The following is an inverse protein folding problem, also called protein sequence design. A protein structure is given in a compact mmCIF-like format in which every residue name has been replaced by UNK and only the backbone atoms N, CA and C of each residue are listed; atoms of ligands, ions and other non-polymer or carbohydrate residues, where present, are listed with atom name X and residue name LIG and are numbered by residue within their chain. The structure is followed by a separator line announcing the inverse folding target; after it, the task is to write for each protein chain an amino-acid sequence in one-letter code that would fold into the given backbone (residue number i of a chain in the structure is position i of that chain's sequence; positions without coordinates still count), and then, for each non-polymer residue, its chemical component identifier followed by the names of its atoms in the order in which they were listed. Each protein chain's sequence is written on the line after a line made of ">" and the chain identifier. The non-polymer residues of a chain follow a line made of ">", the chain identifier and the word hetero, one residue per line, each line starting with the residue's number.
data_IF_606800237040
#
_entry.id   IF_606800237040
#
_cell.length_a   1.000
_cell.length_b   1.000
_cell.length_c   1.000
_cell.angle_alpha   90.00
_cell.angle_beta   90.00
_cell.angle_gamma   90.00
#
_symmetry.space_group_name_H-M   'P 1'
#
loop_
_entity.id
_entity.type
_entity.pdbx_description
1 polymer ?
#
# COMPACT_ATOMS: atom_id res chain seq x y z
N UNK A 1 -54.86 7.33 -13.91
CA UNK A 1 -54.32 7.77 -12.19
C UNK A 1 -53.68 6.98 -11.60
N UNK A 2 -53.47 5.46 -12.71
CA UNK A 2 -52.47 4.41 -11.97
C UNK A 2 -51.13 4.67 -12.22
N UNK A 3 -50.46 5.35 -13.78
CA UNK A 3 -49.50 5.60 -14.54
C UNK A 3 -48.44 6.44 -13.46
N UNK A 4 -49.29 7.39 -12.83
CA UNK A 4 -48.66 8.38 -12.31
C UNK A 4 -48.11 7.77 -11.00
N UNK A 5 -48.69 7.28 -10.62
CA UNK A 5 -48.13 6.35 -8.53
C UNK A 5 -47.09 5.40 -9.07
N UNK A 6 -46.79 4.72 -10.07
CA UNK A 6 -45.74 4.02 -10.64
C UNK A 6 -44.45 5.11 -11.69
N UNK A 7 -44.47 5.96 -11.95
CA UNK A 7 -43.80 7.04 -12.03
C UNK A 7 -42.97 7.54 -10.53
N UNK A 8 -43.94 7.64 -9.73
CA UNK A 8 -43.21 7.89 -8.15
C UNK A 8 -42.10 7.32 -7.93
N UNK A 9 -42.97 5.68 -7.68
CA UNK A 9 -41.93 4.57 -7.16
C UNK A 9 -40.52 4.11 -7.59
N UNK A 10 -40.37 4.91 -9.15
CA UNK A 10 -39.31 4.72 -9.59
C UNK A 10 -38.23 5.79 -9.62
N UNK A 11 -38.89 6.89 -8.99
CA UNK A 11 -37.66 7.99 -8.85
C UNK A 11 -37.74 8.18 -7.04
N UNK A 12 -38.10 6.94 -6.14
CA UNK A 12 -37.67 6.80 -5.19
C UNK A 12 -36.38 5.60 -4.63
N UNK A 13 -36.58 4.98 -6.01
CA UNK A 13 -35.76 3.32 -5.67
C UNK A 13 -34.37 3.59 -5.65
N UNK A 14 -33.29 4.75 -6.04
CA UNK A 14 -32.08 4.95 -5.62
C UNK A 14 -31.49 6.06 -4.68
N UNK A 15 -31.14 5.27 -3.52
CA UNK A 15 -30.26 5.35 -1.77
C UNK A 15 -29.07 4.94 -2.90
N UNK A 16 -27.81 5.35 -2.75
CA UNK A 16 -27.10 4.99 -2.65
C UNK A 16 -26.79 4.69 -1.23
N UNK A 17 -25.96 3.18 -1.14
CA UNK A 17 -25.74 2.86 0.04
C UNK A 17 -24.55 3.05 0.31
N UNK A 18 -24.25 4.37 0.61
CA UNK A 18 -23.08 4.88 1.87
C UNK A 18 -22.85 3.65 3.00
N UNK A 19 -22.22 2.64 2.75
CA UNK A 19 -21.99 1.90 3.88
C UNK A 19 -21.34 2.53 5.21
N UNK A 20 -21.73 3.62 5.49
CA UNK A 20 -21.20 3.96 7.10
C UNK A 20 -20.70 2.77 8.16
N UNK A 21 -19.46 2.91 7.82
CA UNK A 21 -19.06 1.83 8.54
C UNK A 21 -19.57 1.87 10.39
N UNK A 22 -19.27 0.82 11.42
CA UNK A 22 -19.82 1.11 12.66
C UNK A 22 -18.54 1.63 13.01
N UNK A 23 -18.45 2.48 14.15
CA UNK A 23 -17.83 3.61 14.88
C UNK A 23 -16.67 2.43 15.24
N UNK A 24 -16.36 1.05 15.56
CA UNK A 24 -15.78 -0.14 15.78
C UNK A 24 -14.81 -0.18 14.49
N UNK A 25 -15.65 -0.52 13.85
CA UNK A 25 -14.97 -1.04 12.18
C UNK A 25 -13.85 0.52 11.89
N UNK A 26 -14.29 1.85 11.88
CA UNK A 26 -13.51 2.93 11.81
C UNK A 26 -12.48 3.28 12.97
N UNK A 27 -12.71 2.66 14.28
CA UNK A 27 -11.55 2.85 15.35
C UNK A 27 -10.68 1.46 14.52
N UNK A 28 -11.19 0.62 14.37
CA UNK A 28 -10.44 -0.93 13.80
C UNK A 28 -9.21 -0.27 12.31
N UNK A 29 -9.58 0.32 11.50
CA UNK A 29 -9.02 1.12 10.88
C UNK A 29 -8.05 1.35 10.77
N UNK A 30 -7.27 2.50 12.24
CA UNK A 30 -6.68 3.29 12.82
C UNK A 30 -5.45 2.59 13.72
N UNK A 31 -4.08 2.20 12.71
CA UNK A 31 -3.10 1.38 13.42
C UNK A 31 -2.16 2.59 14.26
N UNK A 32 -2.36 3.02 15.59
CA UNK A 32 -2.21 3.48 16.17
C UNK A 32 -0.84 2.93 17.15
N UNK A 33 0.70 4.15 17.11
CA UNK A 33 1.55 3.06 17.95
C UNK A 33 1.42 3.74 19.71
N UNK A 34 1.35 3.25 20.17
CA UNK A 34 1.46 3.02 21.81
C UNK A 34 2.85 3.51 22.08
N UNK A 35 3.29 4.18 22.54
CA UNK A 35 4.73 4.48 23.10
C UNK A 35 4.15 4.92 24.69
N UNK A 36 5.43 4.68 25.33
CA UNK A 36 5.70 5.41 27.25
C UNK A 36 6.82 5.70 26.89
N UNK A 37 6.30 6.65 28.01
CA UNK A 37 7.06 7.59 28.45
C UNK A 37 7.77 7.99 29.55
N UNK A 38 8.42 8.58 30.24
CA UNK A 38 8.78 8.68 31.26
C UNK A 38 8.84 10.26 31.93
N UNK A 39 8.22 11.00 30.81
CA UNK A 39 8.08 13.07 30.47
C UNK A 39 6.64 12.89 31.10
N UNK A 40 6.95 14.08 31.97
CA UNK A 40 5.73 14.50 32.84
C UNK A 40 4.04 14.70 32.48
N UNK A 41 3.38 14.46 32.57
CA UNK A 41 2.27 14.41 31.67
C UNK A 41 1.88 15.93 30.93
N UNK A 42 1.36 16.05 29.82
CA UNK A 42 0.85 17.83 29.50
C UNK A 42 -0.41 18.25 30.13
N UNK A 43 -0.07 19.61 30.56
CA UNK A 43 -0.83 20.49 30.90
C UNK A 43 -2.05 20.53 30.10
N UNK A 44 -2.95 21.28 31.23
CA UNK A 44 -4.41 21.52 29.76
C UNK A 44 -5.03 20.56 29.41
N UNK A 45 -4.89 19.39 29.59
CA UNK A 45 -5.91 18.13 28.58
C UNK A 45 -7.19 17.93 29.27
N UNK A 46 -7.87 17.53 28.26
CA UNK A 46 -9.41 17.73 28.22
C UNK A 46 -9.81 16.41 28.61
N UNK A 47 -10.97 15.85 29.11
CA UNK A 47 -11.10 14.62 29.47
C UNK A 47 -11.41 13.60 27.91
N UNK A 48 -11.15 14.09 26.89
CA UNK A 48 -11.44 13.48 26.27
C UNK A 48 -10.59 12.89 25.16
N UNK A 49 -8.86 13.99 25.85
CA UNK A 49 -7.98 13.58 24.97
C UNK A 49 -6.89 12.88 26.22
N UNK A 50 -7.52 12.19 26.95
CA UNK A 50 -6.50 11.23 27.92
C UNK A 50 -7.20 10.30 28.51
N UNK A 51 -6.39 8.77 28.21
CA UNK A 51 -7.06 7.62 28.96
C UNK A 51 -6.31 7.02 30.49
N UNK A 52 -6.60 6.90 31.37
CA UNK A 52 -6.11 6.29 32.59
C UNK A 52 -5.63 4.69 32.05
N UNK A 53 -4.66 3.95 32.25
CA UNK A 53 -4.07 2.93 32.36
C UNK A 53 -3.05 2.19 32.81
N UNK A 54 -3.40 0.55 33.37
CA UNK A 54 -2.57 0.05 34.40
C UNK A 54 -2.01 -1.12 33.70
N UNK A 55 -1.06 -1.59 33.76
CA UNK A 55 -0.28 -2.67 33.11
C UNK A 55 0.03 -3.95 34.54
N UNK A 56 -0.45 -5.12 34.28
CA UNK A 56 -0.38 -6.45 34.57
C UNK A 56 0.56 -6.23 35.81
N UNK A 57 1.48 -5.44 35.56
CA UNK A 57 2.70 -5.29 36.84
C UNK A 57 2.49 -4.08 37.91
N UNK A 58 1.03 -3.55 37.54
CA UNK A 58 0.86 -2.92 38.52
C UNK A 58 1.06 -1.42 38.37
N UNK A 59 2.27 -0.66 37.29
CA UNK A 59 2.33 -0.10 36.32
C UNK A 59 1.47 1.27 35.79
N UNK A 60 1.58 2.54 36.56
CA UNK A 60 -0.05 3.36 35.81
C UNK A 60 0.68 4.54 34.97
N UNK A 61 -0.30 4.85 34.38
CA UNK A 61 0.05 4.97 33.26
C UNK A 61 -1.25 6.02 32.96
N UNK A 62 -1.02 7.57 31.93
CA UNK A 62 -2.08 8.49 31.76
C UNK A 62 -1.98 8.53 29.96
N UNK A 63 -2.08 7.87 29.54
CA UNK A 63 -1.89 7.67 27.76
C UNK A 63 -2.61 9.40 26.99
N UNK A 64 -2.26 9.66 26.54
CA UNK A 64 -2.57 11.47 25.55
C UNK A 64 -3.21 10.45 24.31
N UNK A 65 -4.05 10.84 23.95
CA UNK A 65 -4.92 10.41 22.88
C UNK A 65 -4.92 11.33 21.93
N UNK A 66 -3.99 11.45 20.75
CA UNK A 66 -4.14 12.98 19.78
C UNK A 66 -5.72 12.51 19.00
N UNK A 67 -5.52 14.41 18.94
CA UNK A 67 -6.92 14.72 17.96
C UNK A 67 -6.54 14.41 16.60
N UNK A 68 -7.82 13.61 15.93
CA UNK A 68 -7.20 12.97 14.75
C UNK A 68 -8.15 14.23 14.07
N UNK A 69 -6.91 14.85 13.00
CA UNK A 69 -6.96 15.99 12.42
C UNK A 69 -7.38 16.00 11.06
N UNK A 70 -8.31 17.10 11.01
CA UNK A 70 -9.50 17.29 9.41
C UNK A 70 -9.06 17.28 8.48
N UNK A 71 -7.45 16.99 8.38
CA UNK A 71 -6.09 16.68 7.06
C UNK A 71 -6.72 15.35 6.32
N UNK A 72 -7.36 14.38 7.57
CA UNK A 72 -7.60 13.05 7.05
C UNK A 72 -8.63 13.20 6.10
N UNK A 73 -9.65 14.30 6.19
CA UNK A 73 -10.52 14.06 5.06
C UNK A 73 -10.24 14.32 3.69
N UNK A 74 -8.83 15.18 3.56
CA UNK A 74 -8.43 15.13 2.15
C UNK A 74 -7.71 14.16 1.19
N UNK A 75 -6.97 13.57 2.30
CA UNK A 75 -5.75 12.11 1.89
C UNK A 75 -7.13 11.25 1.45
N UNK A 76 -7.93 11.00 2.60
CA UNK A 76 -8.98 10.04 2.12
C UNK A 76 -10.03 10.44 0.85
N UNK A 77 -10.50 11.46 0.49
CA UNK A 77 -10.74 11.84 -0.60
C UNK A 77 -9.95 11.35 -1.54
N UNK A 78 -8.78 11.99 -1.72
CA UNK A 78 -8.14 11.87 -2.89
C UNK A 78 -7.06 9.94 -3.01
N UNK A 79 -7.23 9.37 -2.14
CA UNK A 79 -7.42 8.17 -1.91
C UNK A 79 -8.38 7.15 -2.52
N UNK A 80 -9.82 7.31 -2.84
CA UNK A 80 -10.67 6.96 -2.91
C UNK A 80 -10.35 5.95 -4.48
N UNK A 81 -10.38 4.44 -3.78
CA UNK A 81 -10.25 3.13 -4.47
C UNK A 81 -10.64 3.67 -5.95
N UNK A 82 -9.72 3.20 -7.12
CA UNK A 82 -9.37 3.16 -8.41
C UNK A 82 -9.58 4.70 -9.04
N UNK A 83 -9.79 6.17 -8.19
CA UNK A 83 -9.27 7.35 -8.38
C UNK A 83 -8.20 7.09 -9.56
N UNK A 84 -8.37 8.04 -10.26
CA UNK A 84 -6.63 8.00 -11.36
C UNK A 84 -5.77 8.95 -10.58
N UNK A 85 -4.42 8.95 -10.73
CA UNK A 85 -3.63 9.29 -10.46
C UNK A 85 -3.12 10.39 -11.42
N UNK A 86 -3.54 11.67 -10.67
CA UNK A 86 -2.78 12.96 -11.26
C UNK A 86 -1.47 13.07 -11.84
N UNK A 87 -1.62 13.24 -13.48
CA UNK A 87 -0.60 13.20 -14.45
C UNK A 87 0.66 14.26 -13.48
N UNK A 88 0.82 15.24 -12.83
CA UNK A 88 1.78 15.89 -12.07
C UNK A 88 2.47 14.61 -11.29
N UNK A 89 1.59 14.15 -10.56
CA UNK A 89 2.35 13.31 -9.76
C UNK A 89 3.14 12.21 -10.22
N UNK A 90 2.35 11.06 -11.69
CA UNK A 90 2.89 10.31 -11.93
C UNK A 90 4.33 10.85 -12.94
N UNK A 91 4.60 11.72 -13.35
CA UNK A 91 5.95 12.62 -14.07
C UNK A 91 6.92 12.28 -13.42
N UNK A 92 6.78 13.12 -12.24
CA UNK A 92 7.34 12.57 -10.61
C UNK A 92 7.79 11.18 -10.84
N UNK A 93 7.03 10.38 -10.88
CA UNK A 93 7.25 8.64 -10.80
C UNK A 93 8.41 8.43 -12.13
N UNK A 94 7.48 8.57 -13.58
CA UNK A 94 8.24 8.20 -14.73
C UNK A 94 10.03 8.84 -14.69
N UNK A 95 9.96 9.61 -13.97
CA UNK A 95 11.35 10.65 -14.19
C UNK A 95 12.16 9.70 -12.93
N UNK A 96 11.71 8.78 -11.75
CA UNK A 96 12.17 8.80 -10.73
C UNK A 96 12.93 7.08 -11.73
N UNK A 97 11.77 6.49 -11.80
CA UNK A 97 11.89 5.06 -12.29
C UNK A 97 12.48 4.67 -13.73
N UNK A 98 12.80 6.07 -14.22
CA UNK A 98 13.33 6.01 -15.47
C UNK A 98 14.81 5.21 -15.37
N UNK A 99 14.74 3.98 -16.70
CA UNK A 99 15.53 3.10 -16.68
C UNK A 99 15.64 2.00 -15.49
N UNK A 100 14.84 2.02 -15.16
CA UNK A 100 14.61 0.95 -13.59
C UNK A 100 14.15 -0.20 -14.17
N UNK A 101 14.94 -1.08 -13.93
CA UNK A 101 14.78 -2.71 -14.08
C UNK A 101 14.88 -3.39 -12.64
N UNK A 102 13.75 -3.91 -12.19
CA UNK A 102 14.22 -4.74 -10.61
C UNK A 102 14.19 -6.07 -11.16
N UNK A 103 14.70 -7.19 -10.42
CA UNK A 103 14.40 -9.03 -10.46
C UNK A 103 14.03 -9.04 -8.97
N UNK A 104 13.41 -10.49 -9.21
CA UNK A 104 12.92 -10.81 -8.18
C UNK A 104 13.08 -12.31 -8.49
N UNK A 105 13.85 -13.10 -7.39
CA UNK A 105 13.73 -14.75 -7.49
C UNK A 105 13.17 -15.57 -6.62
N UNK A 106 12.13 -16.35 -7.28
CA UNK A 106 11.35 -17.02 -6.59
C UNK A 106 11.47 -18.88 -7.20
N UNK A 107 12.41 -19.45 -6.34
CA UNK A 107 12.97 -21.17 -6.63
C UNK A 107 13.40 -20.92 -7.86
N UNK A 108 12.98 -21.51 -8.94
CA UNK A 108 13.64 -21.79 -10.67
C UNK A 108 13.54 -20.58 -11.28
N UNK A 109 12.76 -19.58 -10.81
CA UNK A 109 12.38 -18.44 -12.07
C UNK A 109 13.10 -17.05 -11.30
N UNK A 110 13.46 -16.87 -12.05
CA UNK A 110 13.81 -15.17 -12.24
C UNK A 110 12.45 -14.16 -12.71
N UNK A 111 11.74 -13.49 -11.75
CA UNK A 111 11.18 -12.75 -12.27
C UNK A 111 11.85 -11.40 -12.84
N UNK A 112 11.44 -10.31 -13.75
CA UNK A 112 11.92 -8.96 -14.00
C UNK A 112 11.02 -7.72 -14.33
N UNK A 113 10.91 -6.94 -13.66
CA UNK A 113 9.98 -5.53 -14.52
C UNK A 113 10.67 -4.57 -14.22
N UNK A 114 10.79 -4.12 -16.12
CA UNK A 114 10.98 -3.07 -15.92
C UNK A 114 10.48 -1.84 -16.54
N UNK A 115 10.57 -0.65 -15.71
CA UNK A 115 9.66 0.71 -15.95
C UNK A 115 9.26 0.87 -17.10
N UNK A 116 8.04 1.02 -17.59
CA UNK A 116 7.75 1.89 -18.89
C UNK A 116 8.17 0.91 -20.35
N UNK A 117 8.28 -0.63 -20.04
CA UNK A 117 8.81 -1.62 -21.07
C UNK A 117 8.31 -2.92 -20.35
N UNK A 118 8.39 -3.71 -19.79
CA UNK A 118 7.79 -4.92 -19.82
C UNK A 118 7.85 -5.88 -18.41
N UNK A 119 7.19 -6.86 -18.34
CA UNK A 119 7.57 -8.07 -17.23
C UNK A 119 7.94 -8.93 -17.61
N UNK A 120 8.63 -9.83 -17.04
CA UNK A 120 9.62 -11.03 -17.65
C UNK A 120 9.64 -12.20 -16.70
N UNK A 121 9.53 -13.68 -17.55
CA UNK A 121 9.62 -14.48 -16.25
C UNK A 121 10.91 -15.36 -17.23
N UNK A 122 11.99 -15.40 -16.79
CA UNK A 122 13.30 -15.80 -17.17
C UNK A 122 14.05 -16.87 -16.47
N UNK A 123 13.72 -18.49 -17.05
CA UNK A 123 15.08 -19.01 -16.13
C UNK A 123 16.33 -18.70 -16.18
N UNK A 124 17.47 -17.97 -15.44
CA UNK A 124 18.85 -17.57 -14.55
C UNK A 124 19.41 -18.48 -14.01
N UNK A 125 20.37 -18.93 -14.79
CA UNK A 125 21.29 -19.65 -13.45
C UNK A 125 21.35 -19.32 -12.70
N UNK A 126 20.88 -19.97 -11.48
CA UNK A 126 21.96 -19.83 -9.92
C UNK A 126 22.64 -20.10 -9.56
N UNK A 127 23.61 -20.18 -9.22
CA UNK A 127 25.02 -20.69 -8.26
C UNK A 127 24.91 -19.98 -7.20
N UNK A 128 24.14 -20.55 -6.09
CA UNK A 128 24.89 -20.27 -4.47
C UNK A 128 25.67 -20.73 -4.21
N UNK A 129 27.32 -19.81 -4.30
CA UNK A 129 28.59 -20.24 -3.60
C UNK A 129 28.59 -19.61 -2.40
N UNK A 130 29.00 -20.30 -0.92
CA UNK A 130 29.09 -19.85 0.36
C UNK A 130 29.52 -18.42 0.61
N UNK A 131 30.24 -17.22 -0.59
CA UNK A 131 31.20 -16.52 0.31
C UNK A 131 30.07 -14.83 -0.71
N UNK A 132 28.57 -15.27 -0.88
CA UNK A 132 27.64 -14.12 -1.41
C UNK A 132 28.33 -13.70 -2.67
N UNK A 133 28.80 -13.38 -3.73
CA UNK A 133 29.43 -13.22 -4.78
C UNK A 133 28.95 -13.60 -5.77
N UNK A 134 28.34 -13.16 -6.85
CA UNK A 134 27.34 -13.92 -7.59
C UNK A 134 28.32 -13.97 -8.78
N UNK A 135 28.35 -14.94 -9.38
CA UNK A 135 29.34 -15.08 -10.82
C UNK A 135 28.12 -16.34 -11.71
N UNK A 136 28.05 -15.64 -12.13
CA UNK A 136 27.34 -15.75 -13.40
C UNK A 136 27.90 -17.03 -14.68
N UNK A 137 27.40 -18.02 -14.36
CA UNK A 137 28.07 -19.25 -15.40
C UNK A 137 27.26 -19.14 -16.91
N UNK A 138 27.64 -18.82 -17.65
CA UNK A 138 26.94 -19.16 -19.40
C UNK A 138 26.36 -20.29 -19.17
N UNK A 139 24.76 -20.09 -19.44
CA UNK A 139 23.92 -21.33 -19.60
C UNK A 139 24.24 -21.89 -21.19
N UNK A 140 24.18 -23.10 -21.10
CA UNK A 140 24.19 -24.07 -22.56
C UNK A 140 22.88 -23.48 -22.73
N UNK A 141 23.02 -22.65 -23.73
CA UNK A 141 21.32 -22.38 -24.03
C UNK A 141 20.79 -21.09 -23.80
N UNK A 142 19.42 -20.81 -25.13
CA UNK A 142 18.72 -19.74 -24.73
C UNK A 142 18.00 -19.32 -23.60
N UNK A 143 17.89 -19.05 -22.14
CA UNK A 143 17.01 -19.10 -21.34
C UNK A 143 15.86 -19.23 -21.69
N UNK A 144 14.86 -20.19 -21.13
CA UNK A 144 13.38 -20.03 -21.57
C UNK A 144 12.53 -18.54 -20.71
N UNK A 145 12.09 -18.20 -21.44
CA UNK A 145 11.58 -16.73 -21.33
C UNK A 145 10.34 -16.29 -21.56
N UNK A 146 9.39 -16.17 -21.06
CA UNK A 146 7.56 -15.76 -20.69
C UNK A 146 7.32 -14.09 -20.67
N UNK A 147 6.94 -13.41 -21.49
CA UNK A 147 6.77 -12.28 -21.60
C UNK A 147 5.01 -12.60 -20.50
N UNK A 148 5.32 -11.77 -19.41
CA UNK A 148 3.95 -11.73 -18.50
C UNK A 148 3.13 -10.61 -18.62
N UNK A 149 3.58 -9.24 -19.75
CA UNK A 149 2.60 -8.20 -20.15
C UNK A 149 3.77 -7.16 -20.48
N UNK A 150 2.97 -6.15 -21.38
CA UNK A 150 4.63 -4.89 -21.90
C UNK A 150 3.46 -3.66 -21.80
N UNK A 151 4.17 -2.56 -21.25
CA UNK A 151 4.09 -1.55 -20.80
C UNK A 151 2.85 -0.94 -21.89
N UNK A 152 1.64 -0.30 -21.30
CA UNK A 152 0.80 0.88 -22.65
C UNK A 152 1.30 1.59 -23.28
N UNK A 153 0.98 2.42 -24.57
CA UNK A 153 1.62 3.63 -24.60
C UNK A 153 1.63 4.63 -23.61
N UNK A 154 2.32 5.47 -24.04
CA UNK A 154 2.12 6.71 -22.74
C UNK A 154 0.89 7.38 -22.71
N UNK A 155 -0.17 7.27 -23.63
CA UNK A 155 -1.38 7.93 -24.18
C UNK A 155 -2.67 7.18 -23.38
N UNK A 156 -1.82 5.58 -23.09
CA UNK A 156 -3.50 4.73 -23.05
C UNK A 156 -2.66 4.12 -21.24
N UNK A 157 -1.37 4.58 -20.82
CA UNK A 157 -0.77 4.16 -19.66
C UNK A 157 -1.56 5.08 -18.26
N UNK A 158 -2.17 4.59 -17.70
CA UNK A 158 -2.90 5.11 -16.30
C UNK A 158 -2.82 4.33 -14.98
N UNK A 159 -2.54 4.92 -14.15
CA UNK A 159 -2.48 4.77 -12.53
C UNK A 159 -3.45 4.81 -11.82
N UNK A 160 -4.23 4.15 -10.77
CA UNK A 160 -5.04 4.56 -9.96
C UNK A 160 -4.55 4.20 -8.88
N UNK A 161 -5.15 5.23 -7.88
CA UNK A 161 -5.10 4.89 -6.38
C UNK A 161 -5.42 3.61 -5.92
N UNK A 162 -5.06 2.82 -4.78
CA UNK A 162 -5.25 1.54 -4.61
C UNK A 162 -5.09 1.12 -2.81
N UNK A 163 -5.45 0.56 -1.91
CA UNK A 163 -5.59 0.20 -0.66
C UNK A 163 -5.53 -1.43 -0.55
N UNK A 164 -4.00 -2.13 -0.03
CA UNK A 164 -4.20 -3.09 0.39
C UNK A 164 -4.87 -3.98 1.55
N UNK A 165 -5.37 -5.25 1.91
CA UNK A 165 -5.75 -5.42 2.95
C UNK A 165 -5.56 -5.51 4.05
N UNK A 166 -3.83 -4.96 4.25
CA UNK A 166 -3.22 -4.33 5.66
C UNK A 166 -3.30 -2.67 5.20
N UNK A 167 -4.17 -2.18 4.80
CA UNK A 167 -3.92 -0.56 5.16
C UNK A 167 -3.11 0.08 4.37
N UNK A 168 -2.02 -0.60 3.49
CA UNK A 168 -1.04 0.19 2.88
C UNK A 168 -1.25 0.92 1.58
N UNK A 169 -1.27 1.91 1.51
CA UNK A 169 -1.62 2.87 0.28
C UNK A 169 -0.52 2.37 -0.91
N UNK A 170 -1.10 2.32 -2.07
CA UNK A 170 -0.33 2.02 -3.58
C UNK A 170 -0.64 3.15 -4.62
N UNK A 171 -0.13 2.83 -5.74
CA UNK A 171 -0.59 3.19 -7.15
C UNK A 171 -0.85 1.77 -7.94
N UNK A 172 -1.73 1.01 -9.08
CA UNK A 172 -1.44 0.52 -9.61
C UNK A 172 -1.73 0.74 -11.34
N UNK A 173 -1.08 0.05 -11.91
CA UNK A 173 -1.25 -0.02 -13.74
C UNK A 173 -0.92 -1.16 -13.94
N UNK A 174 -1.88 -1.74 -15.20
CA UNK A 174 -2.06 -2.88 -16.15
C UNK A 174 -0.82 -3.26 -17.14
N UNK A 175 -0.30 -3.68 -17.33
CA UNK A 175 0.56 -4.34 -17.97
C UNK A 175 0.14 -5.38 -18.56
N UNK A 176 -0.57 -5.51 -20.00
CA UNK A 176 -1.21 -6.33 -20.83
C UNK A 176 -0.57 -7.75 -21.70
N UNK A 177 -0.79 -8.00 -22.59
CA UNK A 177 -0.36 -8.48 -24.12
C UNK A 177 0.65 -9.19 -24.14
N UNK A 178 0.77 -10.42 -22.90
CA UNK A 178 2.05 -10.92 -22.48
C UNK A 178 1.99 -12.13 -23.55
N UNK A 179 2.69 -13.40 -23.23
CA UNK A 179 2.89 -14.05 -24.38
C UNK A 179 0.81 -15.16 -23.58
N UNK A 180 1.12 -15.82 -25.24
CA UNK A 180 -0.47 -16.69 -25.17
C UNK A 180 -0.42 -17.91 -24.46
N UNK A 181 -1.66 -17.78 -23.47
CA UNK A 181 -1.18 -18.45 -22.37
C UNK A 181 -2.11 -19.68 -22.49
N UNK A 182 -1.48 -21.25 -22.43
CA UNK A 182 -1.48 -22.37 -23.19
C UNK A 182 -3.31 -22.57 -22.26
N UNK A 183 -2.92 -22.38 -21.00
CA UNK A 183 -4.45 -23.11 -20.02
C UNK A 183 -5.60 -21.77 -20.51
N UNK A 184 -5.37 -20.89 -20.65
CA UNK A 184 -6.64 -19.89 -20.81
C UNK A 184 -6.89 -19.47 -22.32
N UNK A 185 -6.09 -19.65 -22.94
CA UNK A 185 -5.60 -19.33 -24.82
C UNK A 185 -5.95 -17.61 -24.64
N UNK A 186 -5.54 -16.93 -23.30
CA UNK A 186 -5.63 -15.21 -23.56
C UNK A 186 -4.10 -15.10 -23.57
N UNK A 187 -3.73 -13.98 -23.87
CA UNK A 187 -2.65 -12.86 -23.83
C UNK A 187 -1.82 -13.10 -22.04
N UNK A 188 -1.27 -13.13 -21.10
CA UNK A 188 -0.84 -13.11 -20.06
C UNK A 188 -1.04 -11.31 -19.97
N UNK A 189 -1.21 -11.51 -18.27
CA UNK A 189 -1.08 -9.66 -18.18
C UNK A 189 -0.77 -9.56 -16.30
N UNK A 190 -0.16 -8.36 -16.47
CA UNK A 190 0.20 -8.10 -14.66
C UNK A 190 -0.25 -7.05 -14.40
N UNK A 191 -0.67 -7.03 -13.34
CA UNK A 191 -0.81 -5.61 -12.13
C UNK A 191 0.24 -5.41 -11.98
N UNK A 192 0.80 -3.94 -11.72
CA UNK A 192 1.67 -3.39 -11.30
C UNK A 192 1.26 -2.52 -10.08
N UNK A 193 1.99 -2.79 -9.05
CA UNK A 193 1.49 -2.24 -7.74
C UNK A 193 2.63 -1.47 -7.26
N UNK A 194 2.85 0.03 -7.09
CA UNK A 194 3.89 0.86 -6.37
C UNK A 194 3.77 1.21 -5.08
N UNK A 195 4.44 0.78 -3.96
CA UNK A 195 4.16 1.27 -2.86
C UNK A 195 5.68 1.86 -2.31
N UNK A 196 4.99 3.12 -1.83
CA UNK A 196 6.77 3.62 -1.05
C UNK A 196 7.11 3.25 0.02
N UNK A 197 9.20 2.93 -0.20
CA UNK A 197 9.88 2.53 1.02
C UNK A 197 9.93 3.46 1.38
N UNK A 198 10.13 3.23 2.92
CA UNK A 198 10.55 4.55 4.26
C UNK A 198 11.91 4.47 3.72
N UNK A 199 12.50 5.78 4.72
CA UNK A 199 14.20 5.37 4.49
C UNK A 199 14.81 4.22 5.33
N UNK A 200 14.52 3.56 6.38
CA UNK A 200 14.52 2.62 6.78
C UNK A 200 13.81 1.37 6.51
N UNK A 201 13.35 1.56 5.73
CA UNK A 201 12.59 -0.29 5.21
C UNK A 201 13.56 -0.69 4.03
N UNK A 202 13.39 -1.56 3.61
CA UNK A 202 14.06 -2.66 2.44
C UNK A 202 13.00 -2.38 0.99
N UNK A 203 14.07 -1.88 0.12
CA UNK A 203 13.43 -1.63 -1.15
C UNK A 203 13.15 -3.45 -1.86
N UNK A 204 11.85 -4.02 -1.75
CA UNK A 204 11.23 -5.34 -2.48
C UNK A 204 10.18 -5.36 -3.62
N UNK A 205 10.60 -6.31 -4.39
CA UNK A 205 9.83 -6.81 -5.53
C UNK A 205 9.28 -8.02 -5.18
N UNK A 206 8.03 -7.94 -5.22
CA UNK A 206 7.35 -9.90 -5.04
C UNK A 206 6.52 -9.87 -7.09
N UNK A 207 6.42 -11.27 -7.08
CA UNK A 207 5.40 -11.72 -8.42
C UNK A 207 4.66 -12.52 -7.66
N UNK A 208 3.12 -12.39 -7.35
CA UNK A 208 2.49 -13.89 -7.60
C UNK A 208 1.46 -14.24 -8.99
N UNK A 209 1.14 -14.78 -9.02
CA UNK A 209 0.12 -15.72 -10.03
C UNK A 209 -1.31 -15.58 -9.01
N UNK A 210 -2.32 -14.80 -9.34
CA UNK A 210 -3.26 -14.40 -8.60
C UNK A 210 -4.87 -15.45 -9.08
N UNK A 211 -4.44 -15.93 -10.35
CA UNK A 211 -5.46 -16.37 -11.25
C UNK A 211 -4.58 -16.78 -12.27
N UNK A 212 -5.00 -17.81 -12.91
CA UNK A 212 -4.15 -19.01 -13.74
C UNK A 212 -4.40 -17.80 -15.54
N UNK A 213 -2.65 -17.50 -15.68
CA UNK A 213 -2.16 -16.77 -16.31
C UNK A 213 -2.19 -15.09 -15.99
N UNK A 214 -2.52 -14.65 -14.66
CA UNK A 214 -2.47 -13.33 -14.75
C UNK A 214 -2.19 -13.21 -12.84
N UNK A 215 -0.91 -12.29 -13.24
CA UNK A 215 0.15 -11.69 -12.17
C UNK A 215 -0.01 -10.21 -11.69
N UNK A 216 0.34 -10.47 -9.99
CA UNK A 216 0.16 -9.08 -9.73
C UNK A 216 1.94 -9.05 -8.78
N UNK A 217 2.61 -8.13 -9.82
CA UNK A 217 3.86 -7.79 -9.00
C UNK A 217 3.43 -6.61 -8.08
N UNK A 218 4.02 -6.75 -6.87
CA UNK A 218 4.35 -5.53 -5.83
C UNK A 218 5.52 -4.82 -6.05
N UNK A 219 5.91 -3.77 -5.90
CA UNK A 219 7.09 -3.36 -5.97
C UNK A 219 6.86 -1.98 -4.99
N UNK A 220 7.69 -2.09 -3.25
CA UNK A 220 8.51 -1.36 -2.54
C UNK A 220 9.21 -0.83 -2.89
N UNK A 221 9.33 0.77 -3.07
CA UNK A 221 10.51 1.41 -3.47
C UNK A 221 10.43 3.30 -3.01
N UNK A 222 11.91 3.48 -2.75
CA UNK A 222 11.74 4.65 -2.53
C UNK A 222 11.48 5.86 -3.11
N UNK A 223 11.83 5.13 -4.98
CA UNK A 223 11.34 6.04 -6.45
C UNK A 223 9.26 6.14 -6.38
N UNK A 224 9.15 5.23 -5.62
CA UNK A 224 7.57 5.44 -5.68
C UNK A 224 6.73 6.28 -4.63
N UNK A 225 7.61 6.90 -3.56
CA UNK A 225 6.90 7.73 -2.60
C UNK A 225 6.77 9.02 -3.09
N UNK A 226 5.29 9.08 -3.08
CA UNK A 226 4.56 10.58 -3.03
C UNK A 226 4.33 10.82 -1.97
N UNK A 227 3.75 11.94 -1.53
CA UNK A 227 3.00 12.40 -0.73
C UNK A 227 1.95 11.39 0.80
N UNK A 228 1.21 11.65 -0.99
CA UNK A 228 0.02 10.57 -0.69
C UNK A 228 0.16 9.38 -0.70
N UNK A 229 1.11 8.41 -0.52
CA UNK A 229 1.68 6.98 -0.60
C UNK A 229 2.38 6.86 0.50
N UNK A 230 2.95 8.18 1.09
CA UNK A 230 3.50 7.93 2.59
C UNK A 230 2.07 7.36 3.39
N UNK A 231 2.39 6.78 4.06
CA UNK A 231 1.32 6.10 5.40
C UNK A 231 1.15 7.62 6.49
N UNK A 232 0.20 8.10 6.61
CA UNK A 232 0.11 9.53 7.45
C UNK A 232 0.57 9.29 8.72
N UNK A 233 2.13 10.63 8.23
CA UNK A 233 2.83 11.15 9.79
C UNK A 233 2.01 11.11 10.68
N UNK A 234 0.45 11.80 10.57
CA UNK A 234 -1.00 12.23 11.03
C UNK A 234 -1.37 11.15 12.56
N UNK A 235 -0.57 9.97 12.42
CA UNK A 235 -0.99 9.30 13.77
C UNK A 235 -0.08 9.72 14.71
N UNK A 236 -0.39 10.55 15.41
CA UNK A 236 0.78 11.25 16.26
C UNK A 236 0.40 9.86 17.40
N UNK A 237 1.39 9.34 18.02
CA UNK A 237 1.64 8.47 18.66
C UNK A 237 0.38 8.65 20.30
N UNK A 238 -0.33 7.41 20.51
CA UNK A 238 -0.93 7.58 21.60
C UNK A 238 0.76 7.01 22.75
N UNK A 239 0.63 8.47 23.56
CA UNK A 239 1.97 8.52 24.36
C UNK A 239 1.28 8.29 25.77
N UNK A 240 2.06 7.41 26.45
CA UNK A 240 1.32 6.99 27.98
C UNK A 240 1.93 7.26 28.86
N UNK A 241 2.27 8.10 29.79
CA UNK A 241 3.17 9.36 30.88
C UNK A 241 2.96 8.48 32.08
N UNK A 242 4.17 8.15 32.74
CA UNK A 242 4.25 7.20 34.13
C UNK A 242 3.44 8.00 34.63
N UNK A 243 3.25 7.59 36.09
CA UNK A 243 2.25 8.45 36.81
C UNK A 243 2.91 7.97 38.14
N UNK A 244 4.11 8.49 39.01
CA UNK A 244 4.07 7.88 40.49
C UNK A 244 3.41 8.71 41.18
N UNK A 245 3.14 8.12 42.61
CA UNK A 245 2.46 8.87 43.44
C UNK A 245 3.02 10.01 44.30
N UNK A 246 4.46 10.37 44.21
CA UNK A 246 4.87 11.51 44.17
C UNK A 246 4.18 12.96 43.06
N UNK A 247 3.73 12.54 42.01
CA UNK A 247 3.41 13.59 41.37
C UNK A 247 2.12 13.77 41.63
N UNK A 248 1.17 13.23 42.06
CA UNK A 248 -0.48 13.44 42.41
C UNK A 248 -0.59 14.95 43.62
N UNK A 249 0.84 14.62 44.49
CA UNK A 249 0.32 15.89 45.53
C UNK A 249 0.87 17.38 45.02
N UNK A 250 1.08 17.63 43.73
CA UNK A 250 1.39 18.72 43.54
C UNK A 250 0.29 19.18 42.45
N UNK A 251 -0.60 19.39 42.68
CA UNK A 251 -2.12 19.93 42.22
C UNK A 251 -2.70 20.62 42.56
#
# INVERSE_FOLDING_TARGET
>A
MWLLWLLLAALLGLMPSDATFSPLEEAMRLNYRVLFSRNPLPRGLHKEQYYPLRLSNGSRFVCVVPEVSQQQETSAVLFAVNRNVPARLLQRIHERFRNVCVRFIDGWWTYQFCWNDEVVQLHLPTMILKDGVLLATESQGSPTRFLLGVAPSKESLSFHFGIDPFGDRFISTRYPNGDLCDLTNAPRETEIRLYCAQSNEEEKMTLREVEACRYVTSLKSKYACIPELQPEMGQQPITCHEIDFATLQAV
#
